data_IF_744917400971
#
_entry.id   IF_744917400971
#
_cell.length_a   1.000
_cell.length_b   1.000
_cell.length_c   1.000
_cell.angle_alpha   90.00
_cell.angle_beta   90.00
_cell.angle_gamma   90.00
#
_symmetry.space_group_name_H-M   'P 1'
#
loop_
_entity.id
_entity.type
_entity.pdbx_description
1 polymer ?
#
# COMPACT_ATOMS: atom_id res chain seq x y z
N UNK A 1 -13.72 8.38 14.97
CA UNK A 1 -12.46 7.54 14.41
C UNK A 1 -12.96 6.60 13.86
N UNK A 2 -12.48 5.90 12.42
CA UNK A 2 -12.90 4.78 11.93
C UNK A 2 -12.64 3.63 13.34
N UNK A 3 -13.20 2.85 12.81
CA UNK A 3 -13.26 1.07 13.79
C UNK A 3 -12.01 0.13 12.78
N UNK A 4 -11.23 -0.18 13.61
CA UNK A 4 -10.37 -1.05 13.52
C UNK A 4 -11.06 -1.87 12.93
N UNK A 5 -10.75 -3.02 11.30
CA UNK A 5 -11.83 -3.88 10.99
C UNK A 5 -11.15 -4.90 10.92
N UNK A 6 -11.58 -5.90 11.66
CA UNK A 6 -10.91 -7.59 12.60
C UNK A 6 -11.84 -8.75 11.62
N UNK A 7 -11.00 -9.95 11.27
CA UNK A 7 -11.70 -10.98 10.69
C UNK A 7 -10.75 -11.73 11.78
N UNK A 8 -11.89 -13.14 11.99
CA UNK A 8 -11.65 -13.99 12.88
C UNK A 8 -11.87 -15.25 12.33
N UNK A 9 -10.80 -15.75 11.57
CA UNK A 9 -11.54 -17.40 10.71
C UNK A 9 -10.80 -18.50 11.79
N UNK A 10 -11.77 -19.31 12.36
CA UNK A 10 -11.76 -20.21 13.19
C UNK A 10 -12.91 -21.20 13.37
N UNK A 11 -12.61 -22.17 12.98
CA UNK A 11 -13.69 -23.52 12.86
C UNK A 11 -14.33 -23.74 14.70
N UNK A 12 -13.38 -24.05 15.75
CA UNK A 12 -13.55 -24.70 16.38
C UNK A 12 -14.06 -23.30 17.57
N UNK A 13 -15.71 -23.61 17.89
CA UNK A 13 -16.22 -22.07 18.33
C UNK A 13 -15.82 -21.43 19.74
N UNK A 14 -14.89 -22.65 21.05
CA UNK A 14 -14.43 -22.20 21.91
C UNK A 14 -13.19 -21.26 21.41
N UNK A 15 -12.28 -21.69 20.35
CA UNK A 15 -10.74 -20.99 20.54
C UNK A 15 -11.43 -19.46 20.10
N UNK A 16 -12.26 -19.65 18.89
CA UNK A 16 -12.82 -18.44 18.44
C UNK A 16 -13.31 -17.60 19.28
N UNK A 17 -14.23 -17.94 19.86
CA UNK A 17 -15.25 -17.24 21.52
C UNK A 17 -13.98 -16.63 22.15
N UNK A 18 -13.08 -17.06 22.91
CA UNK A 18 -12.09 -16.97 23.73
C UNK A 18 -10.59 -15.52 22.90
N UNK A 19 -10.91 -15.83 21.59
CA UNK A 19 -10.23 -15.01 21.03
C UNK A 19 -10.96 -13.36 20.86
N UNK A 20 -12.24 -13.64 20.77
CA UNK A 20 -12.81 -12.30 20.45
C UNK A 20 -13.51 -11.40 22.01
N UNK A 21 -13.53 -12.87 23.25
CA UNK A 21 -13.58 -11.98 23.98
C UNK A 21 -12.29 -11.50 24.78
N UNK A 22 -11.20 -11.62 24.36
CA UNK A 22 -9.84 -11.34 24.64
C UNK A 22 -9.45 -10.07 23.86
N UNK A 23 -9.90 -10.17 22.78
CA UNK A 23 -9.82 -8.62 21.70
C UNK A 23 -10.81 -7.64 22.69
N UNK A 24 -11.69 -7.71 22.35
CA UNK A 24 -12.85 -7.21 23.67
C UNK A 24 -12.57 -6.28 24.98
N UNK A 25 -11.87 -7.49 26.32
CA UNK A 25 -11.33 -6.98 27.11
C UNK A 25 -10.20 -6.12 26.74
N UNK A 26 -8.84 -5.93 26.09
CA UNK A 26 -8.18 -5.36 25.49
C UNK A 26 -8.56 -4.17 24.76
N UNK A 27 -10.20 -4.00 24.37
CA UNK A 27 -10.47 -2.47 23.54
C UNK A 27 -10.95 -1.70 25.12
N UNK A 28 -11.78 -2.45 26.09
CA UNK A 28 -11.86 -1.77 27.14
C UNK A 28 -10.95 -1.49 27.75
N UNK A 29 -9.70 -2.14 28.47
CA UNK A 29 -8.66 -1.69 28.87
C UNK A 29 -7.92 -0.32 28.33
N UNK A 30 -7.60 -0.73 27.14
CA UNK A 30 -6.75 0.12 26.21
C UNK A 30 -7.21 1.62 25.91
N UNK A 31 -8.25 1.43 25.59
CA UNK A 31 -9.51 2.68 25.16
C UNK A 31 -11.02 2.98 26.15
N UNK A 32 -10.61 2.33 26.82
CA UNK A 32 -11.70 2.95 27.80
C UNK A 32 -13.43 2.56 27.36
N UNK A 33 -13.77 1.74 26.23
CA UNK A 33 -14.83 1.41 25.51
C UNK A 33 -14.43 0.46 24.45
N UNK A 34 -15.62 0.11 24.36
CA UNK A 34 -15.96 -0.95 22.99
C UNK A 34 -16.27 -1.13 21.84
N UNK A 35 -15.93 0.27 21.29
CA UNK A 35 -16.44 1.00 20.31
C UNK A 35 -14.97 1.61 18.91
N UNK A 36 -13.87 0.74 19.13
CA UNK A 36 -12.96 1.32 18.45
C UNK A 36 -12.65 -0.44 17.47
N UNK A 37 -13.21 -0.99 17.88
CA UNK A 37 -13.50 -2.59 17.25
C UNK A 37 -14.35 -3.01 16.38
N UNK A 38 -14.39 -3.41 14.93
CA UNK A 38 -15.20 -4.25 14.42
C UNK A 38 -15.19 -5.51 14.13
N UNK A 39 -15.30 -6.29 14.68
CA UNK A 39 -14.74 -7.81 14.95
C UNK A 39 -15.77 -8.71 14.23
N UNK A 40 -15.56 -9.46 13.14
CA UNK A 40 -15.84 -10.36 12.46
C UNK A 40 -15.56 -11.50 12.32
N UNK A 41 -16.48 -12.50 12.54
CA UNK A 41 -15.95 -13.74 13.01
C UNK A 41 -16.48 -14.63 11.73
N UNK A 42 -15.52 -15.75 11.79
CA UNK A 42 -16.05 -16.71 10.37
C UNK A 42 -15.71 -18.11 11.09
N UNK A 43 -17.02 -19.06 11.35
CA UNK A 43 -17.08 -20.00 11.20
C UNK A 43 -16.45 -21.15 10.64
N UNK A 44 -16.34 -21.05 9.46
CA UNK A 44 -15.50 -22.32 8.29
C UNK A 44 -14.65 -20.95 7.58
N UNK A 45 -14.06 -22.15 6.61
CA UNK A 45 -13.56 -21.91 5.38
C UNK A 45 -13.43 -21.26 4.46
N UNK A 46 -15.23 -21.37 3.97
CA UNK A 46 -15.72 -21.09 2.90
C UNK A 46 -16.21 -19.59 2.92
N UNK A 47 -16.85 -19.41 4.54
CA UNK A 47 -17.44 -18.38 5.02
C UNK A 47 -16.36 -16.73 5.38
N UNK A 48 -15.12 -17.73 5.50
CA UNK A 48 -13.93 -16.56 5.74
C UNK A 48 -13.57 -15.90 4.45
N UNK A 49 -13.47 -17.30 3.28
CA UNK A 49 -13.39 -16.96 1.76
C UNK A 49 -14.35 -15.87 1.07
N UNK A 50 -15.17 -16.33 1.70
CA UNK A 50 -16.70 -15.22 1.33
C UNK A 50 -16.30 -13.58 1.86
N UNK A 51 -16.26 -13.28 3.12
CA UNK A 51 -16.23 -12.31 3.90
C UNK A 51 -14.77 -11.80 3.10
N UNK A 52 -13.91 -12.29 2.96
CA UNK A 52 -12.45 -11.96 2.11
C UNK A 52 -12.77 -11.48 0.93
N UNK A 53 -13.33 -12.26 0.12
CA UNK A 53 -13.77 -11.68 -1.16
C UNK A 53 -14.82 -10.62 -1.15
N UNK A 54 -15.66 -10.74 -0.31
CA UNK A 54 -16.83 -9.02 -0.45
C UNK A 54 -15.73 -8.22 -0.10
N UNK A 55 -14.97 -8.40 1.01
CA UNK A 55 -14.37 -7.25 1.50
C UNK A 55 -13.29 -6.94 0.48
N UNK A 56 -12.74 -6.66 -0.57
CA UNK A 56 -12.06 -6.67 -1.48
C UNK A 56 -13.30 -5.79 -2.63
N UNK A 57 -13.68 -6.96 -2.81
CA UNK A 57 -14.98 -5.59 -4.21
C UNK A 57 -15.47 -4.72 -3.49
N UNK A 58 -15.80 -4.08 -2.31
CA UNK A 58 -15.88 -3.11 -1.83
C UNK A 58 -15.24 -2.47 -1.33
N UNK A 59 -13.91 -2.86 -1.55
CA UNK A 59 -12.76 -1.76 -1.32
C UNK A 59 -12.60 -1.13 -0.13
N UNK A 60 -12.59 -2.67 0.61
CA UNK A 60 -12.81 -2.58 2.54
C UNK A 60 -12.47 -3.66 3.03
N UNK A 61 -10.79 -3.70 2.70
CA UNK A 61 -10.66 -4.78 3.25
C UNK A 61 -10.12 -4.55 5.08
N UNK A 62 -9.67 -5.62 5.50
CA UNK A 62 -9.74 -6.27 6.86
C UNK A 62 -8.51 -5.48 7.35
N UNK A 63 -8.40 -4.53 8.49
CA UNK A 63 -7.23 -4.56 9.13
C UNK A 63 -6.30 -5.51 9.31
N UNK A 64 -6.95 -6.31 10.04
CA UNK A 64 -6.32 -7.65 10.69
C UNK A 64 -7.27 -8.74 10.45
N UNK A 65 -6.52 -9.58 10.24
CA UNK A 65 -7.05 -11.12 10.32
C UNK A 65 -6.27 -11.82 10.93
N UNK A 66 -6.88 -12.72 11.91
CA UNK A 66 -6.35 -13.73 12.80
C UNK A 66 -7.23 -15.22 11.83
N UNK A 67 -6.34 -16.04 11.76
CA UNK A 67 -6.66 -17.05 10.98
C UNK A 67 -6.11 -18.21 11.32
N UNK A 68 -6.87 -19.69 11.92
CA UNK A 68 -6.41 -20.70 12.04
C UNK A 68 -5.86 -21.65 10.55
N UNK A 69 -4.69 -22.60 10.83
CA UNK A 69 -4.27 -22.87 9.62
C UNK A 69 -5.16 -24.23 9.14
N UNK A 70 -5.52 -24.93 10.16
CA UNK A 70 -6.58 -26.06 10.30
C UNK A 70 -7.95 -25.71 10.19
N UNK A 71 -8.25 -26.11 9.30
CA UNK A 71 -10.09 -26.10 9.65
C UNK A 71 -10.83 -27.56 9.05
N UNK A 72 -10.42 -28.64 9.66
CA UNK A 72 -10.50 -29.61 9.58
C UNK A 72 -12.05 -29.72 10.71
N UNK A 73 -12.36 -29.09 11.80
CA UNK A 73 -13.07 -29.14 12.43
C UNK A 73 -15.00 -28.03 12.06
N UNK A 74 -14.52 -27.80 10.85
CA UNK A 74 -15.48 -26.78 10.14
C UNK A 74 -16.55 -27.52 9.58
N UNK A 75 -16.55 -28.66 9.16
CA UNK A 75 -17.79 -29.98 8.67
C UNK A 75 -18.09 -29.13 7.25
N UNK A 76 -17.40 -27.99 6.56
CA UNK A 76 -18.15 -26.84 5.45
C UNK A 76 -17.09 -27.04 4.60
N UNK A 77 -16.41 -27.98 4.47
CA UNK A 77 -15.46 -28.23 3.09
C UNK A 77 -13.98 -27.36 3.46
N UNK A 78 -13.56 -26.98 4.72
CA UNK A 78 -12.36 -26.74 5.27
C UNK A 78 -11.44 -28.03 5.03
N UNK A 79 -10.29 -27.87 5.01
CA UNK A 79 -8.91 -28.86 5.19
C UNK A 79 -8.11 -28.85 5.87
N UNK A 80 -6.94 -29.44 6.39
CA UNK A 80 -5.84 -29.15 7.58
C UNK A 80 -5.25 -28.15 6.98
N UNK A 81 -5.11 -27.85 5.93
CA UNK A 81 -4.24 -26.71 5.38
C UNK A 81 -4.66 -25.56 4.89
N UNK A 82 -6.25 -25.18 4.84
CA UNK A 82 -7.28 -24.58 4.24
C UNK A 82 -6.59 -22.96 4.23
N UNK A 83 -6.41 -23.06 5.39
CA UNK A 83 -5.81 -21.28 6.12
C UNK A 83 -4.62 -20.91 5.59
N UNK A 84 -3.73 -21.99 4.90
CA UNK A 84 -2.85 -20.95 3.72
C UNK A 84 -3.20 -20.39 2.79
N UNK A 85 -4.57 -20.70 2.23
CA UNK A 85 -5.29 -20.46 1.07
C UNK A 85 -6.07 -19.01 1.23
N UNK A 86 -6.73 -19.00 2.38
CA UNK A 86 -7.14 -17.88 3.19
C UNK A 86 -5.91 -16.47 3.56
N UNK A 87 -4.77 -16.71 4.03
CA UNK A 87 -3.53 -16.27 3.81
C UNK A 87 -3.70 -15.65 2.66
N UNK A 88 -3.26 -16.49 1.84
CA UNK A 88 -3.04 -15.86 0.34
C UNK A 88 -3.96 -14.86 -0.12
N UNK A 89 -5.55 -15.40 -0.01
CA UNK A 89 -6.33 -14.44 -0.34
C UNK A 89 -6.41 -12.89 0.26
N UNK A 90 -6.00 -13.26 1.64
CA UNK A 90 -6.00 -12.07 2.48
C UNK A 90 -5.02 -11.00 2.04
N UNK A 91 -3.84 -11.41 1.68
CA UNK A 91 -2.48 -10.49 0.58
C UNK A 91 -2.68 -10.08 -0.35
N UNK A 92 -3.79 -11.04 -0.97
CA UNK A 92 -4.19 -10.59 -2.40
C UNK A 92 -4.70 -9.40 -3.12
N UNK A 93 -5.81 -9.64 -1.84
CA UNK A 93 -7.03 -8.29 -1.53
C UNK A 93 -6.55 -7.24 -1.17
N UNK A 94 -5.53 -7.31 -0.04
CA UNK A 94 -4.73 -5.91 0.52
C UNK A 94 -3.38 -6.03 1.39
N UNK A 95 -2.13 -5.96 0.40
CA UNK A 95 -1.22 -6.24 1.33
C UNK A 95 -0.47 -5.67 2.36
N UNK A 96 -1.19 -4.46 2.84
CA UNK A 96 -1.68 -3.91 3.90
C UNK A 96 -2.00 -4.82 5.30
N UNK A 97 -2.76 -5.41 5.27
CA UNK A 97 -3.55 -6.55 5.90
C UNK A 97 -2.42 -7.14 6.49
N UNK A 98 -2.87 -6.85 7.92
CA UNK A 98 -1.77 -7.69 8.94
C UNK A 98 -2.62 -8.91 9.33
N UNK A 99 -1.65 -9.92 9.22
CA UNK A 99 -2.35 -11.22 9.14
C UNK A 99 -1.54 -12.22 10.11
N UNK A 100 -2.38 -12.59 11.21
CA UNK A 100 -1.65 -13.17 12.21
C UNK A 100 -2.74 -14.84 12.42
N UNK A 101 -1.86 -16.08 12.24
CA UNK A 101 -2.13 -16.74 12.71
C UNK A 101 -2.63 -17.56 14.10
N UNK A 102 -3.93 -18.19 14.23
CA UNK A 102 -3.60 -18.49 15.78
C UNK A 102 -4.18 -19.64 15.65
N UNK A 103 -3.21 -20.39 16.04
CA UNK A 103 -2.63 -22.10 15.62
C UNK A 103 -2.23 -22.96 16.91
N UNK A 104 -2.54 -24.07 17.27
CA UNK A 104 -1.94 -24.84 17.85
C UNK A 104 -0.73 -25.69 17.12
N UNK A 105 -1.22 -25.76 15.71
CA UNK A 105 -0.90 -27.31 14.95
C UNK A 105 0.56 -26.59 13.64
N UNK A 106 0.85 -25.51 13.58
CA UNK A 106 1.95 -25.19 13.21
C UNK A 106 3.40 -25.81 13.24
N UNK A 107 3.65 -26.11 14.11
CA UNK A 107 4.35 -27.57 14.66
C UNK A 107 4.44 -28.92 14.23
N UNK A 108 3.53 -29.01 13.31
CA UNK A 108 3.31 -30.33 12.85
C UNK A 108 3.67 -30.72 11.37
N UNK A 109 4.83 -31.73 11.30
CA UNK A 109 5.46 -31.85 10.47
C UNK A 109 4.69 -31.96 9.04
N UNK A 110 3.19 -32.03 8.71
CA UNK A 110 2.55 -32.21 7.60
C UNK A 110 2.26 -30.98 6.72
N UNK A 111 2.30 -29.74 8.42
CA UNK A 111 1.84 -28.33 7.80
C UNK A 111 2.71 -27.62 7.71
N UNK A 112 4.45 -27.69 8.43
CA UNK A 112 5.33 -26.98 8.58
C UNK A 112 5.91 -26.59 7.23
N UNK A 113 5.96 -27.63 5.73
CA UNK A 113 6.13 -27.14 4.73
C UNK A 113 5.77 -26.47 3.74
N UNK A 114 4.34 -26.01 4.42
CA UNK A 114 3.10 -24.88 3.36
C UNK A 114 2.97 -23.79 4.78
N UNK A 115 3.59 -24.19 5.70
CA UNK A 115 3.58 -22.86 6.65
C UNK A 115 4.78 -21.75 6.97
N UNK A 116 6.29 -22.53 6.51
CA UNK A 116 7.43 -21.92 6.34
C UNK A 116 7.35 -20.96 4.96
N UNK A 117 6.58 -21.57 4.04
CA UNK A 117 7.01 -20.18 2.97
C UNK A 117 6.00 -19.10 2.82
N UNK A 118 4.74 -19.23 4.14
CA UNK A 118 4.02 -18.17 4.08
C UNK A 118 5.14 -17.35 5.16
N UNK A 119 5.44 -17.42 6.24
CA UNK A 119 6.44 -16.92 7.34
C UNK A 119 7.32 -16.54 6.63
N UNK A 120 8.23 -16.81 5.29
CA UNK A 120 9.56 -16.97 4.86
C UNK A 120 9.57 -15.63 3.91
N UNK A 121 8.11 -15.74 3.53
CA UNK A 121 7.84 -14.35 2.36
C UNK A 121 7.17 -13.18 3.16
N UNK A 122 6.99 -12.85 4.31
CA UNK A 122 6.51 -12.21 5.20
C UNK A 122 5.05 -12.29 5.17
N UNK A 123 4.19 -13.15 5.04
CA UNK A 123 2.82 -12.46 5.08
C UNK A 123 2.15 -12.99 6.36
N UNK A 124 2.55 -13.67 6.92
CA UNK A 124 2.46 -14.04 8.55
C UNK A 124 3.32 -12.80 9.11
N UNK A 125 2.34 -12.10 10.04
CA UNK A 125 3.85 -11.18 11.01
C UNK A 125 3.83 -11.71 11.99
N UNK A 126 2.86 -12.65 12.71
CA UNK A 126 3.11 -13.52 14.35
C UNK A 126 2.32 -14.42 14.08
N UNK A 127 2.66 -15.39 14.96
CA UNK A 127 1.75 -16.78 15.27
C UNK A 127 1.05 -16.57 16.62
N UNK A 128 0.12 -16.77 17.30
CA UNK A 128 -0.26 -16.78 18.34
C UNK A 128 -0.64 -18.33 18.68
N UNK A 129 0.40 -19.13 19.27
CA UNK A 129 0.21 -20.30 19.72
C UNK A 129 -1.07 -21.00 21.28
N UNK A 130 -1.69 -21.38 20.17
CA UNK A 130 -3.04 -21.56 21.62
C UNK A 130 -2.99 -22.95 22.08
N UNK A 131 -1.70 -23.17 21.74
CA UNK A 131 -1.35 -24.42 22.47
C UNK A 131 -0.09 -24.80 23.65
N UNK A 132 0.44 -23.06 23.69
CA UNK A 132 1.76 -22.89 24.83
C UNK A 132 0.71 -22.70 25.77
N UNK A 133 1.69 -22.93 26.59
CA UNK A 133 1.39 -23.11 28.46
C UNK A 133 0.52 -21.59 28.61
N UNK A 134 1.26 -20.77 28.70
CA UNK A 134 0.80 -19.48 28.37
C UNK A 134 0.10 -18.65 27.32
N UNK A 135 -0.53 -19.60 26.26
CA UNK A 135 -1.27 -19.00 25.48
C UNK A 135 -2.61 -18.72 25.97
N UNK A 136 -2.89 -18.52 27.17
CA UNK A 136 -4.38 -18.41 27.40
C UNK A 136 -4.03 -17.08 28.68
N UNK A 137 -2.50 -17.09 28.93
CA UNK A 137 -2.38 -16.05 30.04
C UNK A 137 -3.21 -14.32 29.60
N UNK A 138 -3.56 -13.57 30.54
CA UNK A 138 -3.77 -12.38 29.97
C UNK A 138 -2.38 -11.61 29.90
N UNK A 139 -1.40 -11.62 30.57
CA UNK A 139 -0.23 -11.28 30.59
C UNK A 139 0.24 -11.07 29.31
N UNK A 140 0.65 -12.21 28.53
CA UNK A 140 0.78 -12.91 27.27
C UNK A 140 -0.13 -12.48 26.52
N UNK A 141 -1.35 -12.36 26.34
CA UNK A 141 -2.56 -12.09 24.70
C UNK A 141 -2.29 -10.57 25.24
N UNK A 142 -1.75 -9.62 26.27
CA UNK A 142 -2.19 -8.19 26.13
C UNK A 142 -0.49 -7.90 25.47
N UNK A 143 0.34 -8.58 26.23
CA UNK A 143 1.69 -7.97 24.98
C UNK A 143 1.87 -8.15 23.88
N UNK A 144 0.88 -9.23 23.28
CA UNK A 144 0.89 -9.35 21.48
C UNK A 144 -0.24 -8.79 21.04
N UNK A 145 -0.91 -7.87 22.14
CA UNK A 145 -2.25 -6.85 21.44
C UNK A 145 -1.09 -5.27 21.13
N UNK A 146 -0.81 -5.37 22.46
CA UNK A 146 -0.14 -4.08 22.56
C UNK A 146 1.14 -3.91 21.14
N UNK A 147 1.72 -4.96 21.14
CA UNK A 147 2.67 -5.25 19.66
C UNK A 147 1.83 -5.02 18.45
N UNK A 148 0.98 -5.71 17.84
CA UNK A 148 0.07 -5.73 17.52
C UNK A 148 -0.70 -4.02 17.04
N UNK A 149 -0.95 -3.35 17.94
CA UNK A 149 -1.70 -2.37 17.60
C UNK A 149 -1.04 -0.80 17.85
N UNK A 150 0.28 -1.02 18.90
CA UNK A 150 1.00 -0.59 18.10
C UNK A 150 1.74 -0.29 16.41
N UNK A 151 1.90 -1.61 15.95
CA UNK A 151 2.44 -1.72 14.63
C UNK A 151 1.34 -0.63 13.57
N UNK A 152 -0.25 -1.24 13.92
CA UNK A 152 -1.44 -0.55 13.32
C UNK A 152 -1.27 0.95 13.31
N UNK A 153 -0.77 1.42 14.25
CA UNK A 153 -0.99 2.73 14.66
C UNK A 153 0.39 3.53 13.93
N UNK A 154 1.18 2.89 13.92
CA UNK A 154 2.22 3.47 13.07
C UNK A 154 2.48 3.38 11.39
N UNK A 155 1.30 2.16 10.90
CA UNK A 155 1.05 1.61 9.76
C UNK A 155 0.28 2.09 9.14
N UNK A 156 -1.18 3.47 10.00
CA UNK A 156 -2.03 4.05 9.56
C UNK A 156 -2.06 4.52 8.06
N UNK A 157 -0.45 5.14 8.41
CA UNK A 157 -0.16 5.64 6.87
C UNK A 157 0.15 5.43 5.53
N UNK A 158 0.24 3.57 5.68
CA UNK A 158 -0.28 2.62 4.50
C UNK A 158 -1.61 2.63 3.72
N UNK A 159 -2.56 3.12 4.61
CA UNK A 159 -4.27 3.20 4.44
C UNK A 159 -4.50 4.32 3.38
N UNK A 160 -3.60 5.66 3.63
CA UNK A 160 -3.56 7.01 2.61
C UNK A 160 -2.54 6.18 1.31
N UNK A 161 -1.66 5.56 1.36
CA UNK A 161 -0.97 5.26 -0.03
C UNK A 161 -1.94 4.08 -0.58
N UNK A 162 -2.10 3.05 0.15
CA UNK A 162 -3.20 1.81 -0.72
C UNK A 162 -4.37 2.31 -1.45
N UNK A 163 -4.76 3.36 -0.38
CA UNK A 163 -6.55 4.30 -1.21
C UNK A 163 -5.86 4.49 -2.46
N UNK A 164 -4.69 5.60 -2.39
CA UNK A 164 -4.37 6.07 -3.76
C UNK A 164 -4.03 5.14 -5.14
N UNK A 165 -3.43 4.40 -4.58
CA UNK A 165 -2.56 3.43 -5.38
C UNK A 165 -4.18 2.26 -6.14
N UNK A 166 -4.87 2.09 -5.06
CA UNK A 166 -6.41 1.71 -5.62
C UNK A 166 -7.33 2.73 -6.69
N UNK A 167 -7.07 3.64 -6.38
CA UNK A 167 -7.91 4.99 -7.45
C UNK A 167 -6.77 5.24 -8.72
N UNK A 168 -5.19 4.81 -8.61
CA UNK A 168 -4.59 4.37 -9.82
C UNK A 168 -4.59 3.44 -10.53
N UNK A 169 -5.16 2.38 -10.03
CA UNK A 169 -5.02 0.80 -10.63
C UNK A 169 -6.56 0.93 -10.99
N UNK A 170 -7.98 1.46 -10.78
CA UNK A 170 -9.13 1.69 -10.77
C UNK A 170 -9.09 2.44 -12.73
N UNK A 171 -8.04 3.75 -12.46
CA UNK A 171 -7.86 4.64 -13.76
C UNK A 171 -6.52 3.95 -14.33
N UNK A 172 -5.79 3.07 -14.75
CA UNK A 172 -4.96 2.28 -15.80
C UNK A 172 -5.80 1.15 -16.15
N UNK A 173 -6.68 0.43 -15.63
CA UNK A 173 -7.36 -0.68 -15.78
C UNK A 173 -8.79 -0.19 -16.76
N UNK A 174 -8.83 1.01 -16.88
CA UNK A 174 -9.62 1.67 -17.61
C UNK A 174 -9.24 2.60 -18.73
N UNK A 175 -8.03 2.16 -18.58
CA UNK A 175 -7.39 3.59 -19.68
C UNK A 175 -6.73 2.36 -20.86
N UNK A 176 -6.21 2.71 -21.97
CA UNK A 176 -6.44 2.10 -22.80
C UNK A 176 -4.27 3.21 -23.35
N UNK A 177 -3.66 2.05 -23.12
CA UNK A 177 -2.20 2.45 -23.57
C UNK A 177 -1.60 2.41 -24.92
N UNK A 178 -2.20 1.02 -25.81
CA UNK A 178 -1.73 0.43 -26.69
C UNK A 178 -2.95 0.19 -27.53
N UNK A 179 -2.70 0.02 -29.04
CA UNK A 179 -4.04 -0.37 -29.49
C UNK A 179 -4.17 -2.02 -29.85
N UNK A 180 -2.33 -2.59 -29.45
CA UNK A 180 -2.23 -3.36 -29.31
C UNK A 180 -2.80 -4.38 -28.05
N UNK A 181 -3.08 -4.95 -27.98
CA UNK A 181 -3.99 -5.48 -26.90
C UNK A 181 -2.49 -6.21 -26.16
N UNK A 182 -1.29 -7.04 -26.10
CA UNK A 182 -0.12 -7.72 -25.23
C UNK A 182 0.77 -6.38 -25.03
N UNK A 183 0.35 -5.18 -25.66
CA UNK A 183 1.44 -4.26 -25.54
C UNK A 183 0.50 -3.05 -23.99
N UNK A 184 -0.86 -3.28 -24.22
CA UNK A 184 -1.60 -2.59 -23.36
C UNK A 184 -1.57 -3.43 -21.88
N UNK A 185 -1.81 -4.73 -22.04
CA UNK A 185 -1.88 -5.68 -21.08
C UNK A 185 -0.31 -5.22 -20.46
N UNK A 186 1.16 -5.45 -20.64
CA UNK A 186 2.32 -5.23 -20.29
C UNK A 186 2.56 -3.78 -19.50
N UNK A 187 2.01 -2.53 -20.01
CA UNK A 187 2.13 -1.51 -19.25
C UNK A 187 0.74 -1.34 -18.17
N UNK A 188 -0.11 -1.77 -18.62
CA UNK A 188 -1.12 -1.68 -17.20
C UNK A 188 -0.81 -2.90 -16.09
N UNK A 189 0.69 -3.61 -16.62
CA UNK A 189 1.07 -4.82 -15.08
C UNK A 189 2.25 -4.58 -14.96
N UNK A 190 3.22 -3.63 -15.54
CA UNK A 190 4.11 -2.79 -15.05
C UNK A 190 3.65 -1.36 -14.24
N UNK A 191 2.31 -1.01 -14.37
CA UNK A 191 2.23 0.04 -13.43
C UNK A 191 1.79 -0.25 -12.27
N UNK A 192 0.54 -1.37 -12.05
CA UNK A 192 0.48 -2.45 -10.89
C UNK A 192 1.53 -3.23 -10.62
N UNK A 193 2.31 -4.03 -10.79
CA UNK A 193 3.64 -4.24 -10.22
C UNK A 193 4.30 -3.48 -8.91
N UNK A 194 4.48 -1.98 -10.01
CA UNK A 194 5.04 -0.97 -9.52
C UNK A 194 4.32 -0.78 -7.82
N UNK A 195 2.78 -0.52 -8.04
CA UNK A 195 2.59 0.05 -6.95
C UNK A 195 2.52 -1.18 -5.64
N UNK A 196 2.08 -2.21 -6.32
CA UNK A 196 2.30 -3.51 -5.27
C UNK A 196 3.66 -3.61 -4.57
N UNK A 197 4.77 -3.11 -5.42
CA UNK A 197 6.36 -3.39 -4.76
C UNK A 197 6.57 -2.17 -3.81
N UNK A 198 5.73 -0.91 -4.31
CA UNK A 198 6.10 -0.01 -3.31
C UNK A 198 5.48 0.21 -1.86
N UNK A 199 4.12 -0.55 -1.81
CA UNK A 199 4.12 -0.84 -0.79
C UNK A 199 4.51 -1.74 -0.26
N UNK A 200 4.57 -2.97 -0.48
CA UNK A 200 5.58 -3.63 -0.04
C UNK A 200 7.05 -2.89 0.68
N UNK A 201 7.72 -2.39 -0.27
CA UNK A 201 8.76 -1.70 0.44
C UNK A 201 8.43 -0.76 2.03
N UNK A 202 7.52 0.07 1.50
CA UNK A 202 7.29 0.68 2.22
C UNK A 202 6.86 -0.21 3.40
N UNK A 203 5.87 -0.91 3.52
CA UNK A 203 5.75 -1.47 5.00
C UNK A 203 6.82 -2.35 5.51
N UNK A 204 7.58 -2.94 4.78
CA UNK A 204 9.42 -3.40 5.23
C UNK A 204 10.27 -2.60 5.53
N UNK A 205 9.94 -1.36 5.27
CA UNK A 205 11.11 -0.81 5.70
C UNK A 205 11.89 -0.76 7.37
N UNK A 206 11.49 -0.78 7.96
CA UNK A 206 11.11 -0.76 9.52
C UNK A 206 12.34 -1.88 9.75
N UNK A 207 12.32 -3.21 8.61
CA UNK A 207 13.35 -4.31 8.38
C UNK A 207 14.28 -4.26 8.00
N UNK A 208 15.08 -3.01 7.49
CA UNK A 208 16.19 -2.98 6.99
C UNK A 208 16.60 -1.52 7.25
N UNK A 209 18.16 -1.48 7.64
CA UNK A 209 19.18 -0.65 7.77
C UNK A 209 19.72 0.13 6.18
N UNK A 210 19.06 0.55 5.54
CA UNK A 210 18.88 0.85 4.17
C UNK A 210 17.69 1.55 4.15
N UNK A 211 17.27 2.68 4.51
CA UNK A 211 16.03 3.30 4.61
C UNK A 211 16.49 4.55 2.63
N UNK A 212 17.53 5.09 3.34
CA UNK A 212 17.64 6.16 1.69
C UNK A 212 17.71 5.18 0.18
N UNK A 213 18.25 4.04 0.67
CA UNK A 213 17.92 2.98 -0.82
C UNK A 213 16.60 2.53 -1.31
N UNK A 214 15.79 2.54 -0.18
CA UNK A 214 14.46 1.72 -0.34
C UNK A 214 13.93 3.38 -1.03
N UNK A 215 13.62 4.64 -0.47
CA UNK A 215 13.17 5.29 -0.79
C UNK A 215 13.78 5.83 -2.07
N UNK A 216 15.09 5.64 -2.60
CA UNK A 216 15.66 5.70 -3.88
C UNK A 216 14.64 4.79 -4.87
N UNK A 217 14.36 3.61 -4.93
CA UNK A 217 13.77 2.50 -5.28
C UNK A 217 12.22 3.08 -5.70
N UNK A 218 11.67 3.14 -4.63
CA UNK A 218 9.89 3.91 -4.43
C UNK A 218 9.62 4.77 -5.67
N UNK A 219 11.04 6.07 -5.40
CA UNK A 219 10.56 7.55 -6.32
C UNK A 219 11.21 7.00 -7.69
N UNK A 220 11.51 5.77 -7.64
CA UNK A 220 12.22 5.56 -9.37
C UNK A 220 10.94 4.40 -9.89
N UNK A 221 10.14 3.77 -9.14
CA UNK A 221 9.07 3.10 -9.25
C UNK A 221 7.66 3.79 -9.41
N UNK A 222 7.55 4.90 -8.60
CA UNK A 222 6.39 5.86 -9.03
C UNK A 222 6.72 7.01 -10.32
N UNK A 223 7.71 7.14 -10.60
CA UNK A 223 8.31 7.80 -11.98
C UNK A 223 7.98 6.98 -13.00
N UNK A 224 8.75 5.80 -13.41
CA UNK A 224 8.56 4.82 -14.41
C UNK A 224 7.26 4.62 -14.41
N UNK A 225 6.01 4.69 -13.40
CA UNK A 225 4.55 4.56 -13.43
C UNK A 225 4.28 5.91 -14.12
N UNK A 226 4.20 6.70 -13.54
CA UNK A 226 3.67 8.22 -13.98
C UNK A 226 4.30 8.38 -15.72
N UNK A 227 5.50 7.85 -15.62
CA UNK A 227 6.01 8.15 -17.03
C UNK A 227 5.09 7.33 -18.07
N UNK A 228 4.99 5.73 -17.76
CA UNK A 228 3.82 4.95 -18.54
C UNK A 228 2.49 5.33 -18.52
N UNK A 229 1.78 6.26 -17.41
CA UNK A 229 0.91 6.11 -17.57
C UNK A 229 0.50 7.27 -18.66
N UNK A 230 1.84 8.69 -18.44
CA UNK A 230 1.73 9.60 -18.94
C UNK A 230 1.71 9.55 -21.13
N UNK A 231 2.94 8.23 -21.35
CA UNK A 231 3.13 7.88 -22.72
C UNK A 231 1.40 7.62 -22.84
N UNK A 232 1.09 6.82 -22.05
CA UNK A 232 -0.19 6.34 -23.05
C UNK A 232 -0.20 5.37 -24.19
N UNK A 233 -0.91 5.81 -25.38
CA UNK A 233 -0.88 5.50 -26.47
C UNK A 233 0.36 6.49 -28.18
N UNK A 234 0.16 7.58 -26.91
CA UNK A 234 0.88 8.61 -27.34
C UNK A 234 2.12 8.39 -28.92
N UNK A 235 2.13 9.23 -29.92
CA UNK A 235 3.48 8.75 -30.85
C UNK A 235 4.43 9.74 -30.42
N UNK A 236 5.65 9.48 -30.76
CA UNK A 236 6.83 10.53 -30.58
C UNK A 236 6.49 12.06 -30.80
N UNK A 237 6.19 12.17 -31.88
CA UNK A 237 5.49 13.55 -32.56
C UNK A 237 4.50 13.83 -31.79
N UNK A 238 3.41 13.15 -31.51
CA UNK A 238 2.66 14.14 -30.53
C UNK A 238 3.02 14.53 -28.53
N UNK A 239 4.22 13.80 -28.03
CA UNK A 239 4.64 13.89 -27.14
C UNK A 239 5.65 15.60 -27.52
N UNK A 240 6.40 15.07 -28.70
CA UNK A 240 7.53 16.61 -28.69
C UNK A 240 6.25 17.89 -28.98
N UNK A 241 5.31 17.89 -29.75
CA UNK A 241 4.45 19.27 -29.93
C UNK A 241 3.75 19.02 -28.57
N UNK A 242 2.95 18.72 -27.91
CA UNK A 242 2.56 18.84 -26.81
C UNK A 242 3.00 19.47 -25.50
N UNK A 243 4.32 18.81 -25.29
CA UNK A 243 5.44 18.95 -24.21
C UNK A 243 5.88 20.48 -24.78
N UNK A 244 5.86 20.82 -26.25
CA UNK A 244 6.24 22.31 -26.24
C UNK A 244 6.01 23.14 -26.60
N UNK A 245 4.37 22.64 -26.27
CA UNK A 245 2.95 23.93 -26.02
C UNK A 245 3.17 24.14 -24.33
N UNK A 246 3.44 23.21 -23.25
CA UNK A 246 3.58 23.56 -21.91
C UNK A 246 4.59 24.04 -21.73
N UNK A 247 6.08 23.43 -22.44
CA UNK A 247 7.37 23.72 -21.98
C UNK A 247 7.47 25.33 -21.30
N UNK A 248 7.29 26.45 -21.58
CA UNK A 248 7.53 27.60 -21.22
C UNK A 248 6.71 27.98 -19.98
N UNK A 249 5.47 27.46 -20.13
CA UNK A 249 4.47 27.80 -18.91
C UNK A 249 4.91 27.14 -17.46
N UNK A 250 5.76 25.34 -17.82
CA UNK A 250 5.71 24.84 -16.43
C UNK A 250 7.40 25.50 -16.14
N UNK A 251 8.07 25.96 -16.79
CA UNK A 251 9.61 26.70 -16.79
C UNK A 251 9.28 27.29 -15.64
N UNK A 252 8.11 28.57 -16.23
CA UNK A 252 7.52 29.90 -15.41
C UNK A 252 7.36 29.01 -14.06
N UNK A 253 6.18 28.27 -14.30
CA UNK A 253 5.77 27.68 -12.76
C UNK A 253 6.77 27.44 -11.48
N UNK A 254 8.01 26.33 -12.21
CA UNK A 254 8.67 25.71 -11.46
C UNK A 254 9.85 27.04 -11.16
N UNK A 255 9.98 27.98 -11.47
CA UNK A 255 10.90 29.05 -11.56
C UNK A 255 12.42 28.33 -12.04
N UNK A 256 12.36 28.01 -12.86
CA UNK A 256 13.59 27.13 -13.95
C UNK A 256 14.67 28.34 -13.92
N UNK A 257 16.14 28.88 -13.35
CA UNK A 257 16.91 29.45 -13.88
C UNK A 257 17.57 29.71 -15.59
N UNK A 258 17.01 28.36 -16.07
CA UNK A 258 18.00 28.16 -17.21
C UNK A 258 16.42 27.82 -18.19
N UNK A 259 16.52 28.00 -19.36
CA UNK A 259 15.19 27.26 -20.33
C UNK A 259 15.33 25.74 -20.34
N UNK A 260 15.00 24.46 -20.27
CA UNK A 260 15.04 23.30 -20.91
C UNK A 260 15.52 23.48 -22.54
N UNK A 261 16.14 22.71 -22.27
CA UNK A 261 16.73 22.23 -23.84
C UNK A 261 16.38 20.83 -24.38
N UNK A 262 14.82 20.67 -25.07
CA UNK A 262 14.39 19.42 -25.59
C UNK A 262 15.20 19.22 -26.79
N UNK A 263 15.70 18.02 -26.70
CA UNK A 263 16.45 17.20 -28.11
C UNK A 263 15.33 16.58 -28.70
N UNK A 264 15.93 16.31 -29.86
CA UNK A 264 15.13 15.17 -30.97
C UNK A 264 14.52 13.87 -30.87
N UNK A 265 15.36 13.11 -29.25
CA UNK A 265 14.84 12.11 -28.85
C UNK A 265 13.75 12.32 -27.60
N UNK A 266 12.63 11.92 -27.69
CA UNK A 266 11.45 12.28 -26.63
C UNK A 266 12.39 11.49 -24.90
N UNK A 267 12.35 12.68 -24.39
CA UNK A 267 13.00 12.48 -22.85
C UNK A 267 11.12 12.03 -21.69
N UNK A 268 12.10 11.56 -20.65
CA UNK A 268 11.01 11.42 -19.51
C UNK A 268 9.86 12.68 -19.45
N UNK A 269 10.68 13.93 -19.48
CA UNK A 269 10.39 15.10 -19.13
C UNK A 269 8.94 15.06 -20.31
N UNK A 270 9.62 15.45 -21.37
CA UNK A 270 8.76 15.75 -22.61
C UNK A 270 7.80 14.74 -22.26
N UNK A 271 7.30 13.32 -21.88
CA UNK A 271 6.26 12.55 -21.28
C UNK A 271 5.91 12.89 -20.79
N UNK A 272 5.94 13.74 -19.81
CA UNK A 272 5.37 14.34 -18.37
C UNK A 272 4.43 15.11 -18.51
N UNK A 273 5.37 16.00 -19.58
CA UNK A 273 5.00 17.54 -19.86
C UNK A 273 4.09 17.38 -20.87
N UNK A 274 3.40 16.77 -21.48
CA UNK A 274 2.61 16.24 -22.42
C UNK A 274 1.20 16.02 -22.07
N UNK A 275 1.22 15.45 -20.87
CA UNK A 275 0.00 14.70 -20.14
C UNK A 275 -1.30 15.51 -19.82
N UNK A 276 -1.00 16.58 -19.25
CA UNK A 276 -1.32 17.39 -18.53
C UNK A 276 -1.77 18.90 -18.56
N UNK A 277 -2.67 19.77 -18.20
CA UNK A 277 -2.76 21.26 -18.12
C UNK A 277 -1.35 21.76 -17.04
N UNK A 278 -1.12 22.51 -17.55
CA UNK A 278 0.43 23.72 -16.84
C UNK A 278 0.36 23.17 -15.47
N UNK A 279 -0.50 23.59 -14.41
CA UNK A 279 -0.51 23.34 -13.05
C UNK A 279 -0.42 21.95 -12.63
N UNK A 280 -0.39 20.94 -13.18
CA UNK A 280 -0.25 19.24 -12.68
C UNK A 280 1.12 19.09 -13.34
N UNK A 281 1.68 19.22 -14.74
CA UNK A 281 2.76 19.48 -15.32
C UNK A 281 4.06 19.66 -14.17
N UNK A 282 4.28 20.68 -13.80
CA UNK A 282 4.52 21.11 -12.55
C UNK A 282 5.37 20.22 -11.17
N UNK A 283 4.11 19.35 -11.22
CA UNK A 283 3.57 18.52 -9.92
C UNK A 283 4.95 17.23 -10.33
N UNK A 284 4.51 16.67 -12.24
CA UNK A 284 4.63 15.46 -12.42
C UNK A 284 6.63 16.19 -12.79
N UNK A 285 7.07 17.07 -13.36
CA UNK A 285 8.41 17.90 -12.99
C UNK A 285 8.87 17.67 -11.90
N UNK A 286 8.45 17.98 -10.82
CA UNK A 286 9.40 17.42 -9.28
C UNK A 286 9.50 16.15 -9.33
N UNK A 287 8.64 15.12 -9.73
CA UNK A 287 9.07 13.85 -9.01
C UNK A 287 9.95 13.28 -10.36
N UNK A 288 9.80 13.80 -11.80
CA UNK A 288 11.17 13.85 -12.59
C UNK A 288 12.65 14.02 -11.97
N UNK A 289 12.25 15.61 -11.49
CA UNK A 289 14.08 15.93 -10.63
C UNK A 289 14.17 15.16 -9.53
N UNK A 290 13.10 14.60 -8.86
CA UNK A 290 13.38 13.47 -7.85
C UNK A 290 14.20 11.80 -8.38
N UNK A 291 14.00 11.83 -9.33
CA UNK A 291 14.20 10.52 -9.62
C UNK A 291 15.68 10.80 -10.06
N UNK A 292 15.81 11.85 -10.80
CA UNK A 292 17.21 12.11 -11.16
C UNK A 292 18.51 12.63 -10.19
N UNK A 293 18.27 13.35 -9.40
CA UNK A 293 18.72 13.37 -8.06
C UNK A 293 18.92 12.27 -7.46
N UNK A 294 17.91 11.87 -6.72
CA UNK A 294 18.31 9.97 -6.54
C UNK A 294 19.17 9.28 -6.76
N UNK A 295 19.53 9.20 -8.12
CA UNK A 295 20.45 8.85 -8.78
C UNK A 295 21.92 9.36 -8.55
N UNK A 296 22.02 10.64 -9.02
CA UNK A 296 23.16 11.10 -9.14
C UNK A 296 22.99 12.54 -7.62
N UNK A 297 23.21 11.72 -6.46
CA UNK A 297 23.27 13.11 -5.55
C UNK A 297 24.13 14.45 -6.39
N UNK A 298 22.93 15.63 -5.38
CA UNK A 298 23.63 16.70 -5.00
C UNK A 298 23.62 17.51 -3.90
N UNK A 299 24.34 17.74 -3.41
CA UNK A 299 24.37 18.80 -1.93
C UNK A 299 23.16 19.13 -1.57
N UNK A 300 22.37 19.71 -2.70
CA UNK A 300 20.99 20.23 -2.34
C UNK A 300 19.76 19.35 -2.27
N UNK A 301 20.05 18.18 -2.16
CA UNK A 301 18.54 17.45 -2.47
C UNK A 301 18.87 15.93 -1.61
N UNK A 302 18.26 15.72 -0.44
CA UNK A 302 18.07 14.49 0.76
C UNK A 302 16.84 13.82 0.10
N UNK A 303 17.28 12.43 -0.45
CA UNK A 303 15.94 11.60 -0.37
C UNK A 303 15.53 11.19 1.10
N UNK A 304 14.30 11.89 1.22
CA UNK A 304 13.26 11.48 2.24
C UNK A 304 11.75 10.99 1.82
N UNK A 305 11.70 10.44 2.76
CA UNK A 305 10.03 10.47 2.98
C UNK A 305 8.87 11.11 2.51
N UNK A 306 9.48 12.43 2.87
CA UNK A 306 8.42 13.42 1.92
C UNK A 306 8.78 13.23 0.53
N UNK A 307 9.74 13.20 0.09
CA UNK A 307 10.04 12.83 -1.35
C UNK A 307 8.91 11.89 -1.88
N UNK A 308 8.80 10.83 -1.08
CA UNK A 308 7.82 9.32 -1.44
C UNK A 308 6.79 9.82 -1.48
N UNK A 309 6.20 10.43 -0.41
CA UNK A 309 4.59 10.78 0.02
C UNK A 309 4.22 11.85 -1.07
N UNK A 310 5.15 12.22 -1.74
CA UNK A 310 5.10 13.16 -2.96
C UNK A 310 4.55 12.76 -4.50
N UNK A 311 5.64 11.47 -4.55
CA UNK A 311 5.43 11.38 -5.64
C UNK A 311 4.19 10.26 -6.06
N UNK A 312 3.85 9.58 -5.00
CA UNK A 312 2.12 8.87 -4.65
C UNK A 312 1.00 9.99 -5.33
N UNK A 313 1.09 11.19 -4.51
CA UNK A 313 0.13 12.09 -4.78
C UNK A 313 0.09 12.87 -6.16
N UNK A 314 1.37 13.21 -6.38
CA UNK A 314 1.38 13.49 -8.19
C UNK A 314 1.15 12.17 -8.80
N UNK A 315 1.22 10.97 -8.38
CA UNK A 315 0.96 10.13 -9.66
C UNK A 315 -0.69 9.80 -9.68
N UNK A 316 -1.09 9.84 -8.15
CA UNK A 316 -2.63 9.92 -8.13
C UNK A 316 -3.62 11.02 -8.95
N UNK A 317 -2.70 12.19 -8.51
CA UNK A 317 -3.59 13.47 -9.21
C UNK A 317 -3.43 13.28 -10.54
N UNK A 318 -2.53 12.79 -11.54
CA UNK A 318 -2.47 12.88 -12.98
C UNK A 318 -3.39 11.10 -13.69
N UNK A 319 -3.60 10.55 -12.46
CA UNK A 319 -4.64 9.19 -13.02
C UNK A 319 -6.40 9.44 -12.44
N UNK A 320 -6.56 10.97 -11.90
CA UNK A 320 -7.44 11.32 -11.62
C UNK A 320 -8.11 12.36 -12.49
N UNK A 321 -6.54 12.73 -13.16
CA UNK A 321 -7.09 14.12 -14.27
C UNK A 321 -6.89 15.27 -13.46
N UNK A 322 -6.82 15.51 -12.19
CA UNK A 322 -6.98 16.51 -11.52
C UNK A 322 -8.06 16.91 -10.36
N UNK A 323 -8.89 15.63 -10.44
CA UNK A 323 -9.43 15.39 -9.40
C UNK A 323 -9.03 14.98 -7.96
N UNK A 324 -9.58 15.31 -7.09
CA UNK A 324 -8.66 15.93 -5.67
C UNK A 324 -10.02 15.27 -4.77
N UNK A 325 -10.83 14.69 -4.86
CA UNK A 325 -12.18 14.37 -4.34
C UNK A 325 -11.94 12.66 -3.77
N UNK A 326 -11.01 12.46 -4.25
CA UNK A 326 -10.73 10.86 -4.34
C UNK A 326 -9.32 10.15 -3.42
N UNK A 327 -8.57 11.13 -4.26
CA UNK A 327 -7.11 11.53 -3.29
C UNK A 327 -7.06 11.24 -1.63
N UNK A 328 -6.95 10.45 -1.05
CA UNK A 328 -6.90 10.07 0.44
C UNK A 328 -5.32 10.90 0.74
N UNK A 329 -5.43 11.91 1.55
CA UNK A 329 -4.48 12.77 2.05
C UNK A 329 -4.35 12.93 3.77
N UNK A 330 -5.54 12.30 4.81
CA UNK A 330 -5.48 12.51 5.77
C UNK A 330 -4.18 12.18 7.12
N UNK A 331 -3.84 10.76 6.72
CA UNK A 331 -2.51 10.46 7.55
C UNK A 331 -1.46 11.03 7.06
N UNK A 332 -1.38 11.08 5.77
CA UNK A 332 -0.01 11.75 5.29
C UNK A 332 -0.18 13.47 5.82
N UNK A 333 -1.26 14.26 5.67
CA UNK A 333 -1.31 15.39 6.36
C UNK A 333 -0.72 15.49 7.99
N UNK A 334 -0.71 13.88 8.52
CA UNK A 334 -0.86 14.27 10.15
C UNK A 334 1.05 13.71 10.24
N UNK A 335 1.17 13.10 9.36
CA UNK A 335 2.37 12.40 10.00
C UNK A 335 3.31 13.71 9.07
N UNK A 336 2.80 14.78 7.93
CA UNK A 336 3.73 15.75 7.32
C UNK A 336 4.29 16.78 8.67
N UNK A 337 3.56 16.66 9.78
CA UNK A 337 3.57 17.85 11.23
C UNK A 337 4.87 17.06 11.90
N UNK A 338 5.41 15.55 11.84
CA UNK A 338 6.02 15.83 12.18
C UNK A 338 7.45 15.17 11.26
N UNK A 339 7.66 15.60 10.22
CA UNK A 339 8.66 15.36 9.33
C UNK A 339 9.29 16.83 9.50
N UNK A 340 10.46 16.57 9.27
CA UNK A 340 12.07 17.75 9.29
C UNK A 340 12.92 17.48 8.44
N UNK A 341 12.22 16.85 6.83
CA UNK A 341 13.00 16.84 5.84
C UNK A 341 13.32 17.67 4.82
N UNK A 342 13.84 17.85 3.89
CA UNK A 342 14.14 19.06 2.67
C UNK A 342 13.27 18.60 1.92
N UNK A 343 12.86 17.80 2.04
CA UNK A 343 11.47 17.18 1.29
C UNK A 343 9.75 17.83 1.15
N UNK A 344 10.06 18.23 2.77
CA UNK A 344 8.67 18.63 3.61
C UNK A 344 8.21 20.16 2.67
N UNK A 345 8.95 20.85 2.43
CA UNK A 345 7.98 21.65 1.91
C UNK A 345 7.60 22.01 0.25
N UNK A 346 7.88 20.50 -0.06
CA UNK A 346 7.19 20.58 -1.76
C UNK A 346 5.79 19.42 -0.91
N UNK A 347 6.30 18.86 -0.11
CA UNK A 347 4.72 17.64 0.00
C UNK A 347 3.53 19.03 0.90
N UNK A 348 4.36 19.94 1.46
CA UNK A 348 3.23 20.63 1.91
C UNK A 348 3.00 21.32 0.75
N UNK A 349 3.38 22.18 -0.36
CA UNK A 349 2.84 22.55 -1.49
C UNK A 349 1.46 22.02 -2.21
N UNK A 350 2.35 20.77 -2.31
CA UNK A 350 1.08 19.37 -3.05
C UNK A 350 -0.24 19.28 -2.45
N UNK A 351 0.06 19.12 -0.92
CA UNK A 351 -0.67 18.74 0.07
C UNK A 351 -2.27 19.96 0.25
N UNK A 352 -1.42 21.38 -0.18
CA UNK A 352 -2.25 22.74 -0.12
C UNK A 352 -3.41 22.84 -0.76
N UNK A 353 -3.68 21.72 -2.05
CA UNK A 353 -4.25 21.86 -2.98
C UNK A 353 -5.78 21.28 -2.55
N UNK A 354 -5.29 20.27 -1.08
CA UNK A 354 -6.79 19.19 -0.94
C UNK A 354 -7.31 19.98 0.57
#
# INVERSE_FOLDING_TARGET
>A
MKKIRILVAEDTKEARDILVENLTDYELEKYGNNNVFEITKAESFVKASQLLKESGKNGTPYEVFFCDIDFTEDNKGGKRDSGFELIKLAFEISNITNIYTYSGQFKAADLWDGYEPLVSKGLIIKTFDKSHTEGGEVEWVRSNFDELFNRLANEKILWDIWNNHELIKKSVTTKVFSRDAQENLLAQSEIMSNLDTILFLIKKLPDFDAEKVIYRLIIQLYHRSLESFCRGSKSDEEIYSDSMANKKKVETLTNQKKPWEFGERVSALQTILSFSAEYFAKFGYKVNNYRNNSVHPTDTFDVSLSNVYYCGIALALYCSNGDKKDITTGEIKTKLKALNDRGKRDLEEILSIF
#
